data_IF_549158109964
#
_entry.id   IF_549158109964
#
_cell.length_a   1.000
_cell.length_b   1.000
_cell.length_c   1.000
_cell.angle_alpha   90.00
_cell.angle_beta   90.00
_cell.angle_gamma   90.00
#
_symmetry.space_group_name_H-M   'P 1'
#
loop_
_entity.id
_entity.type
_entity.pdbx_description
1 polymer ?
#
# COMPACT_ATOMS: atom_id res chain seq x y z
N UNK A 1 -3.06 6.78 27.69
CA UNK A 1 -3.49 6.99 26.47
C UNK A 1 -2.79 6.56 25.33
N UNK A 2 -2.49 5.32 25.35
CA UNK A 2 -1.23 4.38 24.32
C UNK A 2 -2.24 4.67 23.01
N UNK A 3 -2.58 5.57 22.04
CA UNK A 3 -2.73 5.53 20.88
C UNK A 3 -2.62 4.44 19.85
N UNK A 4 -2.99 3.89 19.83
CA UNK A 4 -2.88 2.67 18.87
C UNK A 4 -2.94 3.45 17.20
N UNK A 5 -2.04 3.50 16.15
CA UNK A 5 -1.14 4.91 15.28
C UNK A 5 -0.82 4.38 14.66
N UNK A 6 -0.31 4.70 13.15
CA UNK A 6 0.64 4.23 11.82
C UNK A 6 1.06 5.89 11.58
N UNK A 7 2.41 5.65 11.92
CA UNK A 7 3.22 7.00 12.15
C UNK A 7 4.11 7.15 11.02
N UNK A 8 4.28 6.37 10.28
CA UNK A 8 4.73 6.03 8.53
C UNK A 8 4.21 4.91 7.68
N UNK A 9 4.05 5.04 6.84
CA UNK A 9 3.61 3.95 5.97
C UNK A 9 4.09 4.20 4.74
N UNK A 10 4.80 3.21 4.02
CA UNK A 10 5.34 3.47 2.29
C UNK A 10 5.03 1.99 1.75
N UNK A 11 3.79 1.84 0.70
CA UNK A 11 3.66 0.81 0.22
C UNK A 11 3.73 1.09 -1.72
N UNK A 12 4.47 -0.08 -2.06
CA UNK A 12 4.49 -0.15 -3.49
C UNK A 12 3.77 -1.23 -4.14
N UNK A 13 2.81 -2.31 -3.39
CA UNK A 13 1.97 -3.40 -3.85
C UNK A 13 1.41 -3.49 -4.72
N UNK A 14 1.76 -4.64 -5.31
CA UNK A 14 1.07 -4.93 -6.61
C UNK A 14 0.64 -6.53 -6.70
N UNK A 15 -0.81 -7.03 -6.70
CA UNK A 15 -1.42 -8.16 -6.78
C UNK A 15 -2.94 -8.22 -8.21
N UNK A 16 -2.91 -9.16 -8.68
CA UNK A 16 -4.29 -9.14 -9.52
C UNK A 16 -5.46 -8.91 -8.58
N UNK A 17 -6.20 -8.42 -9.09
CA UNK A 17 -7.77 -7.78 -8.68
C UNK A 17 -8.13 -9.38 -7.86
N UNK A 18 -8.40 -9.85 -8.50
CA UNK A 18 -8.88 -11.21 -8.25
C UNK A 18 -8.02 -11.67 -7.24
N UNK A 19 -7.16 -11.90 -6.71
CA UNK A 19 -6.57 -12.21 -5.05
C UNK A 19 -6.86 -11.39 -4.31
N UNK A 20 -7.19 -10.26 -4.66
CA UNK A 20 -7.86 -9.01 -3.51
C UNK A 20 -9.06 -9.22 -2.93
N UNK A 21 -10.20 -9.53 -4.30
CA UNK A 21 -11.32 -10.06 -3.77
C UNK A 21 -11.43 -11.03 -3.08
N UNK A 22 -10.93 -12.44 -3.83
CA UNK A 22 -10.34 -13.64 -2.51
C UNK A 22 -10.33 -13.56 -1.09
N UNK A 23 -9.18 -12.65 -0.74
CA UNK A 23 -8.96 -12.38 0.56
C UNK A 23 -9.96 -11.70 0.92
N UNK A 24 -10.65 -10.62 0.52
CA UNK A 24 -11.92 -10.01 0.79
C UNK A 24 -13.06 -10.43 1.43
N UNK A 25 -13.50 -11.61 0.86
CA UNK A 25 -14.62 -12.47 0.92
C UNK A 25 -14.40 -12.86 1.93
N UNK A 26 -13.74 -13.92 2.81
CA UNK A 26 -13.05 -14.31 3.95
C UNK A 26 -12.08 -13.59 4.56
N UNK A 27 -12.07 -12.66 5.08
CA UNK A 27 -10.90 -12.29 5.92
C UNK A 27 -10.72 -11.91 7.18
N UNK A 28 -9.40 -12.97 7.69
CA UNK A 28 -9.43 -12.88 9.08
C UNK A 28 -9.10 -11.69 9.32
N UNK A 29 -10.07 -10.89 10.50
CA UNK A 29 -10.28 -9.39 10.64
C UNK A 29 -9.74 -9.43 12.28
N UNK A 30 -9.06 -8.58 12.41
CA UNK A 30 -8.71 -7.50 13.54
C UNK A 30 -10.59 -7.92 14.40
N UNK A 31 -10.22 -7.73 15.49
CA UNK A 31 -11.13 -7.42 16.61
C UNK A 31 -12.43 -6.26 16.84
N UNK A 32 -11.19 -5.24 16.12
CA UNK A 32 -11.96 -3.68 16.17
C UNK A 32 -12.56 -3.33 15.15
N UNK A 33 -12.59 -4.76 14.05
CA UNK A 33 -13.33 -4.63 12.63
C UNK A 33 -14.68 -5.44 12.59
N UNK A 34 -15.57 -5.00 12.92
CA UNK A 34 -16.61 -6.12 12.25
C UNK A 34 -16.41 -6.41 10.96
N UNK A 35 -16.77 -5.75 9.89
CA UNK A 35 -16.80 -6.06 8.65
C UNK A 35 -16.07 -4.97 7.43
N UNK A 36 -15.89 -5.99 6.26
CA UNK A 36 -15.14 -4.57 5.21
C UNK A 36 -16.04 -4.36 3.96
N UNK A 37 -16.29 -3.00 3.56
CA UNK A 37 -16.92 -3.33 2.62
C UNK A 37 -15.78 -2.61 1.37
N UNK A 38 -16.09 -2.92 0.05
CA UNK A 38 -15.44 -3.18 -0.73
C UNK A 38 -16.24 -2.26 -1.74
N UNK A 39 -15.64 -1.15 -2.48
CA UNK A 39 -16.19 -0.52 -3.74
C UNK A 39 -15.22 -0.12 -4.72
N UNK A 40 -15.83 -0.20 -6.02
CA UNK A 40 -15.18 0.21 -7.51
C UNK A 40 -15.31 0.94 -7.49
N UNK A 41 -14.40 2.57 -7.79
CA UNK A 41 -14.90 3.41 -8.65
C UNK A 41 -13.65 3.65 -9.67
N UNK A 42 -14.10 3.40 -11.07
CA UNK A 42 -13.27 3.73 -12.04
C UNK A 42 -12.06 2.80 -11.79
N UNK A 43 -11.43 3.19 -12.22
CA UNK A 43 -9.59 2.62 -11.73
C UNK A 43 -9.25 2.75 -10.35
N UNK A 44 -10.36 3.05 -9.28
CA UNK A 44 -9.95 3.01 -7.87
C UNK A 44 -11.08 1.89 -7.42
N UNK A 45 -10.23 1.33 -6.25
CA UNK A 45 -10.42 0.12 -5.39
C UNK A 45 -10.20 1.25 -4.23
N UNK A 46 -11.47 1.32 -3.28
CA UNK A 46 -11.44 1.68 -2.01
C UNK A 46 -12.35 0.38 -1.38
N UNK A 47 -11.36 0.34 0.18
CA UNK A 47 -11.94 -0.79 1.10
C UNK A 47 -11.86 0.07 2.40
N UNK A 48 -12.81 -0.10 2.56
CA UNK A 48 -13.25 0.61 4.29
C UNK A 48 -13.94 -0.23 5.24
N UNK A 49 -13.03 0.21 6.51
CA UNK A 49 -13.85 -0.46 7.22
C UNK A 49 -14.72 -0.04 7.93
N UNK A 50 -15.34 -1.20 8.72
CA UNK A 50 -16.71 -1.04 9.18
C UNK A 50 -16.53 -1.43 11.05
N UNK A 51 -16.45 -0.38 11.32
CA UNK A 51 -15.91 -0.99 13.40
C UNK A 51 -17.20 -1.35 14.08
N UNK A 52 -16.27 -2.43 14.78
CA UNK A 52 -17.42 -3.35 15.35
C UNK A 52 -17.60 -2.13 17.13
N UNK A 53 -17.16 -1.22 17.50
CA UNK A 53 -17.72 -0.52 18.19
C UNK A 53 -18.33 0.15 18.14
N UNK A 54 -20.12 0.13 18.32
CA UNK A 54 -20.90 1.04 18.25
C UNK A 54 -20.52 2.80 18.86
N UNK A 55 -20.09 2.73 19.43
CA UNK A 55 -19.37 3.95 20.41
C UNK A 55 -19.17 5.11 19.16
N UNK A 56 -17.85 4.54 18.32
CA UNK A 56 -17.65 5.42 17.29
C UNK A 56 -19.56 6.04 15.98
N UNK A 57 -19.13 7.30 16.36
CA UNK A 57 -20.51 8.45 15.81
C UNK A 57 -20.44 7.35 13.87
N UNK A 58 -21.25 7.87 13.54
CA UNK A 58 -21.95 7.81 12.16
C UNK A 58 -21.04 8.44 11.37
N UNK A 59 -21.00 9.59 12.14
CA UNK A 59 -20.30 10.57 11.35
C UNK A 59 -18.55 10.89 11.69
N UNK A 60 -18.32 9.59 12.37
CA UNK A 60 -16.67 9.41 12.17
C UNK A 60 -16.24 8.57 11.32
N UNK A 61 -15.36 9.19 10.10
CA UNK A 61 -14.99 8.05 8.95
C UNK A 61 -14.02 7.05 9.33
N UNK A 62 -14.37 6.20 9.37
CA UNK A 62 -13.46 4.52 9.40
C UNK A 62 -12.53 4.86 8.39
N UNK A 63 -11.16 3.69 8.97
CA UNK A 63 -10.01 3.78 8.19
C UNK A 63 -10.62 3.33 6.35
N UNK A 64 -9.34 3.82 6.02
CA UNK A 64 -10.31 2.88 4.45
C UNK A 64 -8.70 3.01 3.34
N UNK A 65 -8.46 1.34 3.16
CA UNK A 65 -7.58 1.36 2.15
C UNK A 65 -7.53 1.98 0.63
N UNK A 66 -6.57 2.67 -0.45
CA UNK A 66 -6.83 3.06 -1.59
C UNK A 66 -5.93 2.50 -2.48
N UNK A 67 -6.63 1.40 -3.46
CA UNK A 67 -5.43 1.22 -4.74
C UNK A 67 -5.77 1.95 -6.15
N UNK A 68 -5.41 1.91 -6.71
CA UNK A 68 -5.35 1.95 -8.04
C UNK A 68 -5.30 0.47 -9.09
N UNK A 69 -6.91 0.60 -9.64
CA UNK A 69 -6.46 -0.49 -10.72
C UNK A 69 -6.13 -0.40 -12.42
N UNK A 70 -5.17 -1.71 -12.42
CA UNK A 70 -4.33 -1.46 -13.61
C UNK A 70 -4.56 -2.75 -14.43
N UNK A 71 -5.07 -2.27 -15.80
CA UNK A 71 -5.41 -3.40 -17.14
C UNK A 71 -3.49 -4.20 -17.14
N UNK A 72 -3.13 -5.50 -16.95
CA UNK A 72 -2.19 -5.78 -17.42
C UNK A 72 -2.15 -6.76 -18.74
N UNK A 73 -1.38 -6.68 -19.44
CA UNK A 73 -1.30 -7.83 -20.80
C UNK A 73 -0.43 -8.99 -20.25
N UNK A 74 -0.66 -10.00 -19.84
CA UNK A 74 0.15 -11.22 -19.30
C UNK A 74 -0.14 -12.50 -20.23
N UNK A 75 1.21 -12.90 -21.41
CA UNK A 75 1.37 -13.51 -22.46
C UNK A 75 1.57 -14.87 -21.47
N UNK A 76 0.89 -15.81 -22.14
CA UNK A 76 1.15 -17.60 -21.52
C UNK A 76 2.64 -17.70 -21.45
N UNK A 77 3.69 -17.31 -22.33
CA UNK A 77 4.97 -17.50 -22.68
C UNK A 77 5.59 -16.05 -22.51
N UNK A 78 6.81 -16.55 -21.60
CA UNK A 78 7.80 -15.30 -21.88
C UNK A 78 8.34 -15.16 -22.73
N UNK A 79 8.09 -13.86 -22.79
CA UNK A 79 9.44 -13.12 -24.13
C UNK A 79 10.55 -13.16 -24.73
N UNK A 80 11.21 -13.98 -23.35
CA UNK A 80 12.31 -14.23 -23.46
C UNK A 80 12.72 -15.42 -23.87
N UNK A 81 11.62 -16.31 -24.02
CA UNK A 81 11.61 -17.80 -24.76
C UNK A 81 11.12 -17.99 -26.07
N UNK A 82 11.26 -16.59 -26.64
CA UNK A 82 10.99 -16.72 -27.93
C UNK A 82 11.97 -16.89 -28.61
N UNK A 83 12.76 -17.74 -28.45
CA UNK A 83 13.76 -17.81 -29.87
C UNK A 83 13.70 -17.01 -31.46
N UNK A 84 14.67 -16.00 -31.30
CA UNK A 84 14.14 -15.30 -32.62
C UNK A 84 14.10 -16.41 -33.54
N UNK A 85 13.46 -17.05 -34.79
CA UNK A 85 13.59 -18.25 -35.97
C UNK A 85 15.08 -18.24 -36.20
N UNK A 86 15.15 -19.35 -36.14
CA UNK A 86 16.70 -19.75 -36.52
C UNK A 86 16.71 -19.61 -38.46
N UNK A 87 16.62 -18.47 -39.11
CA UNK A 87 16.21 -18.49 -40.17
C UNK A 87 16.98 -17.28 -40.90
N UNK A 88 17.83 -16.25 -40.77
CA UNK A 88 18.93 -15.61 -41.65
C UNK A 88 17.33 -14.74 -42.60
N UNK A 89 18.21 -13.72 -43.25
CA UNK A 89 17.28 -12.98 -43.83
C UNK A 89 16.01 -12.68 -45.31
N UNK A 90 15.58 -13.27 -44.73
CA UNK A 90 14.47 -13.50 -46.14
C UNK A 90 13.55 -12.30 -46.22
N UNK A 91 14.52 -11.59 -47.18
CA UNK A 91 13.72 -10.12 -48.04
C UNK A 91 13.31 -10.60 -49.08
N UNK A 92 11.53 -11.38 -48.88
CA UNK A 92 10.35 -11.93 -50.01
C UNK A 92 9.68 -12.73 -49.53
N UNK A 93 9.55 -12.48 -48.11
CA UNK A 93 7.88 -13.79 -47.81
C UNK A 93 6.72 -12.75 -47.79
N UNK A 94 5.73 -13.01 -48.49
CA UNK A 94 4.21 -12.56 -48.56
C UNK A 94 3.46 -11.75 -47.52
N UNK A 95 2.63 -10.76 -47.82
CA UNK A 95 1.69 -10.61 -46.75
C UNK A 95 1.21 -11.26 -46.48
N UNK A 96 1.20 -12.26 -45.35
CA UNK A 96 0.74 -13.04 -44.90
C UNK A 96 0.31 -14.43 -43.84
N UNK A 97 1.98 -14.23 -43.15
CA UNK A 97 2.42 -14.90 -42.35
C UNK A 97 1.92 -13.82 -40.82
N UNK A 98 0.71 -14.19 -40.92
CA UNK A 98 0.18 -13.55 -39.09
C UNK A 98 0.55 -14.38 -37.86
N UNK A 99 1.84 -13.25 -37.83
CA UNK A 99 2.58 -14.00 -36.12
C UNK A 99 0.97 -14.10 -35.47
N UNK A 100 0.68 -15.35 -35.22
CA UNK A 100 -0.36 -15.39 -34.07
C UNK A 100 0.43 -15.10 -32.56
N UNK A 101 0.04 -13.57 -32.10
CA UNK A 101 -0.07 -13.14 -31.47
C UNK A 101 -0.05 -14.05 -29.96
N UNK A 102 1.10 -14.46 -28.95
CA UNK A 102 0.70 -15.74 -27.83
C UNK A 102 -0.70 -15.51 -27.45
N UNK A 103 -0.79 -16.49 -27.08
CA UNK A 103 -2.39 -16.38 -26.09
C UNK A 103 -2.16 -15.21 -25.08
N UNK A 104 -3.09 -14.03 -24.50
CA UNK A 104 -2.45 -13.11 -23.97
C UNK A 104 -3.99 -13.09 -23.51
N UNK A 105 -3.82 -13.21 -21.53
CA UNK A 105 -5.26 -12.46 -20.81
C UNK A 105 -4.51 -11.34 -20.86
N UNK A 106 -6.32 -10.57 -20.52
CA UNK A 106 -5.58 -9.05 -19.76
C UNK A 106 -6.17 -9.09 -18.35
N UNK A 107 -5.42 -9.10 -17.37
CA UNK A 107 -5.64 -9.44 -15.40
C UNK A 107 -5.53 -8.34 -15.54
N UNK A 108 -6.46 -7.66 -13.88
CA UNK A 108 -6.37 -6.69 -13.65
C UNK A 108 -5.55 -6.98 -12.30
N UNK A 109 -5.22 -5.77 -11.68
CA UNK A 109 -3.98 -5.70 -11.09
C UNK A 109 -4.26 -4.72 -9.95
N UNK A 110 -4.61 -4.78 -9.18
CA UNK A 110 -4.73 -3.74 -7.85
C UNK A 110 -2.97 -3.16 -7.24
N UNK A 111 -3.08 -2.09 -7.19
CA UNK A 111 -2.30 -1.32 -6.93
C UNK A 111 -2.33 -0.42 -5.63
N UNK A 112 -1.58 -0.59 -4.57
CA UNK A 112 -1.75 -0.04 -2.96
C UNK A 112 -0.49 0.80 -3.30
N UNK A 113 -0.23 1.48 -3.91
CA UNK A 113 1.08 2.39 -3.77
C UNK A 113 1.00 3.76 -3.62
N UNK A 114 1.30 4.21 -2.62
CA UNK A 114 2.08 5.90 -2.20
C UNK A 114 2.25 5.33 -0.38
N UNK A 115 2.08 6.65 0.16
CA UNK A 115 2.34 6.96 1.58
C UNK A 115 1.01 6.89 2.04
N UNK A 116 1.19 6.47 3.51
CA UNK A 116 0.00 6.70 4.53
C UNK A 116 -1.23 7.48 4.20
N UNK A 117 -1.20 8.41 3.72
CA UNK A 117 -2.08 9.32 3.26
C UNK A 117 -3.04 8.76 2.07
N UNK A 118 -2.50 8.48 1.28
CA UNK A 118 -2.25 7.89 0.00
C UNK A 118 -2.82 6.91 0.30
N UNK A 119 -2.62 5.75 0.98
CA UNK A 119 -2.95 4.03 0.62
C UNK A 119 -3.85 3.63 2.20
N UNK A 120 -3.81 4.25 3.64
CA UNK A 120 -4.56 4.38 4.45
C UNK A 120 -5.05 5.81 5.05
N UNK A 121 -6.09 5.94 4.64
CA UNK A 121 -6.95 7.71 4.70
C UNK A 121 -7.81 7.31 6.27
N UNK A 122 -7.98 8.28 6.48
CA UNK A 122 -9.03 8.52 7.80
C UNK A 122 -8.37 7.97 9.02
N UNK A 123 -8.41 7.82 10.25
CA UNK A 123 -8.43 7.47 12.05
C UNK A 123 -9.15 6.31 12.82
N UNK A 124 -10.18 6.58 12.60
CA UNK A 124 -11.14 5.65 13.15
C UNK A 124 -10.53 4.42 12.70
N UNK A 125 -10.38 3.45 13.61
CA UNK A 125 -9.62 2.36 13.24
C UNK A 125 -8.51 2.06 12.53
N UNK A 126 -7.73 2.87 12.68
CA UNK A 126 -6.74 2.68 11.81
C UNK A 126 -5.63 1.68 11.60
N UNK A 127 -5.26 1.27 13.00
CA UNK A 127 -4.24 0.26 13.08
C UNK A 127 -4.79 -1.04 12.86
N UNK A 128 -5.61 -1.37 13.54
CA UNK A 128 -6.67 -2.78 12.79
C UNK A 128 -6.41 -2.58 11.08
N UNK A 129 -6.76 -1.52 10.42
CA UNK A 129 -6.92 -1.37 9.19
C UNK A 129 -5.52 -1.81 8.59
N UNK A 130 -4.57 -0.94 9.30
CA UNK A 130 -3.01 -1.48 8.61
C UNK A 130 -2.78 -2.90 9.02
N UNK A 131 -3.24 -3.68 10.07
CA UNK A 131 -3.01 -5.20 9.59
C UNK A 131 -3.86 -5.50 8.38
N UNK A 132 -4.74 -5.19 8.34
CA UNK A 132 -5.50 -5.80 6.92
C UNK A 132 -4.53 -5.50 6.02
N UNK A 133 -3.72 -4.36 5.85
CA UNK A 133 -3.10 -4.26 4.94
C UNK A 133 -1.65 -5.14 4.62
N UNK A 134 -1.40 -5.14 5.94
CA UNK A 134 -0.06 -6.12 6.25
C UNK A 134 -0.53 -7.70 5.22
N UNK A 135 -1.64 -7.96 5.67
CA UNK A 135 -2.29 -9.52 5.43
C UNK A 135 -2.00 -9.43 3.59
N UNK A 136 -2.83 -8.04 3.23
CA UNK A 136 -2.50 -8.08 1.65
C UNK A 136 -1.37 -7.96 1.25
N UNK A 137 -0.28 -7.18 2.14
CA UNK A 137 1.25 -7.37 1.51
C UNK A 137 1.66 -8.86 1.42
N UNK A 138 1.33 -10.02 2.50
CA UNK A 138 1.62 -11.07 2.53
C UNK A 138 1.46 -12.23 1.70
N UNK A 139 -0.12 -11.88 0.90
CA UNK A 139 0.16 -12.10 -0.17
C UNK A 139 0.10 -11.58 -2.02
N UNK A 140 0.44 -10.36 -1.97
CA UNK A 140 0.85 -9.75 -3.05
C UNK A 140 2.24 -10.35 -3.74
N UNK A 141 1.62 -10.65 -4.87
CA UNK A 141 3.07 -11.12 -5.53
C UNK A 141 4.28 -10.51 -5.79
N UNK A 142 4.15 -9.11 -5.74
CA UNK A 142 5.07 -7.91 -5.82
C UNK A 142 4.84 -6.82 -4.97
N UNK A 143 6.22 -6.21 -5.08
CA UNK A 143 6.13 -5.18 -4.28
C UNK A 143 7.04 -5.02 -2.41
N UNK A 144 6.51 -3.67 -1.65
CA UNK A 144 7.24 -3.83 -0.44
C UNK A 144 5.98 -2.87 0.30
N UNK A 145 5.55 -3.45 1.43
CA UNK A 145 5.06 -2.47 2.57
C UNK A 145 5.83 -2.44 3.26
N UNK A 146 6.69 -0.70 3.89
CA UNK A 146 7.39 -0.46 5.55
C UNK A 146 6.20 0.46 5.94
N UNK A 147 6.60 -0.11 7.12
CA UNK A 147 5.75 0.70 8.18
C UNK A 147 6.04 0.70 9.52
N UNK A 148 5.83 2.30 10.38
CA UNK A 148 6.28 2.49 11.98
C UNK A 148 5.08 2.80 12.17
N UNK A 149 4.42 1.86 12.87
CA UNK A 149 3.21 1.63 14.10
C UNK A 149 3.57 1.76 15.48
N UNK A 150 2.40 1.98 15.79
CA UNK A 150 2.37 2.03 17.94
C UNK A 150 0.99 0.71 18.26
N UNK A 151 1.57 -0.30 18.66
CA UNK A 151 0.05 -0.80 19.51
C UNK A 151 0.23 -1.03 20.96
N UNK A 152 -0.63 -0.71 21.48
CA UNK A 152 -0.72 -0.56 23.29
C UNK A 152 0.94 -0.26 23.80
N UNK A 153 1.58 0.92 23.14
CA UNK A 153 2.78 1.68 23.65
C UNK A 153 3.54 1.12 23.39
N UNK A 154 3.51 0.00 22.11
CA UNK A 154 5.57 -0.42 21.52
C UNK A 154 5.14 -0.62 20.25
N UNK A 155 6.07 0.25 20.25
CA UNK A 155 6.47 0.64 18.66
C UNK A 155 7.24 -0.67 18.08
N UNK A 156 6.39 -0.74 16.33
CA UNK A 156 6.85 -1.62 15.85
C UNK A 156 6.87 -1.44 14.61
N UNK A 157 8.56 -1.52 14.13
CA UNK A 157 8.71 -1.63 12.41
C UNK A 157 8.27 -2.99 11.42
N UNK A 158 7.33 -2.85 10.53
CA UNK A 158 6.96 -3.68 9.74
C UNK A 158 7.81 -3.20 8.37
N UNK A 159 8.46 -4.58 8.05
CA UNK A 159 8.78 -4.90 6.08
C UNK A 159 8.03 -6.48 5.96
N UNK A 160 7.96 -5.71 4.60
CA UNK A 160 7.08 -6.71 3.76
C UNK A 160 7.61 -6.89 2.27
N UNK A 161 8.22 -7.47 2.00
CA UNK A 161 8.78 -7.60 0.56
C UNK A 161 8.41 -8.69 0.01
N UNK A 162 7.63 -8.60 -1.28
CA UNK A 162 7.22 -9.97 -2.22
C UNK A 162 6.31 -10.79 -1.20
N UNK A 163 5.76 -9.96 -0.75
CA UNK A 163 4.88 -11.55 0.04
C UNK A 163 5.36 -11.97 1.34
N UNK A 164 6.55 -11.54 1.56
CA UNK A 164 7.33 -12.11 2.81
C UNK A 164 7.77 -11.16 4.18
N UNK A 165 7.73 -11.24 5.30
CA UNK A 165 7.82 -10.40 6.10
C UNK A 165 9.65 -10.27 6.52
N UNK A 166 10.13 -9.66 6.53
CA UNK A 166 11.61 -9.36 6.18
C UNK A 166 11.84 -8.35 7.67
N UNK A 167 13.13 -8.99 8.19
CA UNK A 167 13.71 -7.81 9.10
C UNK A 167 13.59 -6.71 9.05
N UNK A 168 13.07 -5.68 10.10
CA UNK A 168 13.40 -4.18 10.41
C UNK A 168 13.76 -3.37 11.93
N UNK A 169 14.88 -2.71 11.26
CA UNK A 169 15.35 -2.31 12.77
C UNK A 169 14.64 -0.66 12.91
N UNK A 170 14.64 -0.03 13.93
CA UNK A 170 14.00 1.09 13.98
C UNK A 170 14.98 1.67 15.06
N UNK A 171 14.98 2.73 14.77
CA UNK A 171 16.71 3.93 15.27
C UNK A 171 15.51 5.31 15.96
N UNK A 172 14.99 5.26 16.91
CA UNK A 172 14.89 6.99 17.85
C UNK A 172 15.74 7.62 17.73
N UNK A 173 16.17 8.44 17.18
CA UNK A 173 17.51 9.87 17.44
C UNK A 173 16.23 11.03 17.94
N UNK A 174 16.71 11.83 19.02
CA UNK A 174 16.67 12.73 19.52
C UNK A 174 16.73 14.36 18.68
N UNK A 175 16.12 15.19 18.14
CA UNK A 175 16.25 16.25 17.28
C UNK A 175 17.21 16.94 17.43
N UNK A 176 18.58 16.91 16.90
CA UNK A 176 19.65 18.20 17.92
C UNK A 176 19.26 19.70 17.79
N UNK A 177 17.51 19.87 17.44
CA UNK A 177 17.32 21.21 17.45
C UNK A 177 16.38 21.55 18.90
N UNK A 178 15.98 20.24 19.40
CA UNK A 178 15.33 20.16 20.91
C UNK A 178 16.35 20.59 22.04
N UNK A 179 17.72 20.49 22.11
CA UNK A 179 18.66 20.92 23.00
C UNK A 179 18.40 22.16 23.96
N UNK A 180 19.18 22.11 24.99
CA UNK A 180 19.20 23.91 25.75
C UNK A 180 19.46 24.77 24.77
N UNK A 181 20.27 24.94 23.91
CA UNK A 181 20.19 25.41 22.47
C UNK A 181 18.52 26.76 22.17
N UNK A 182 18.03 25.20 22.24
CA UNK A 182 16.74 26.22 21.78
C UNK A 182 15.85 26.99 22.14
N UNK A 183 16.81 27.31 23.24
CA UNK A 183 15.87 28.67 24.29
C UNK A 183 16.88 29.59 23.78
N UNK A 184 17.68 29.91 23.12
CA UNK A 184 18.56 31.37 22.61
C UNK A 184 18.12 31.61 21.32
N UNK A 185 16.51 31.32 20.90
CA UNK A 185 16.30 32.07 19.74
C UNK A 185 15.90 33.51 20.33
N UNK A 186 16.44 34.41 19.41
CA UNK A 186 16.08 35.84 19.94
C UNK A 186 14.63 36.29 19.55
N UNK A 187 14.16 36.88 20.44
CA UNK A 187 12.81 37.13 20.76
C UNK A 187 12.12 38.22 19.78
N UNK A 188 11.78 38.52 18.75
CA UNK A 188 11.44 38.91 17.92
C UNK A 188 9.77 39.80 17.77
N UNK A 189 9.59 39.46 19.13
CA UNK A 189 8.00 40.16 19.83
C UNK A 189 9.16 41.27 20.14
N UNK A 190 10.07 41.08 21.25
CA UNK A 190 10.29 42.14 21.63
C UNK A 190 11.81 43.18 21.54
N UNK A 191 11.68 43.42 20.26
CA UNK A 191 12.87 43.92 19.07
C UNK A 191 12.95 45.77 19.24
N UNK A 192 13.58 46.01 20.27
CA UNK A 192 13.75 47.50 20.23
C UNK A 192 14.40 48.25 18.90
N UNK A 193 14.44 47.84 18.16
CA UNK A 193 14.66 48.58 16.71
C UNK A 193 13.78 48.64 15.82
N UNK A 194 12.72 47.58 15.78
CA UNK A 194 11.37 47.87 15.32
C UNK A 194 10.50 48.63 16.13
N UNK A 195 10.60 50.21 15.70
CA UNK A 195 9.32 50.68 16.70
C UNK A 195 7.86 50.98 15.78
#
# INVERSE_FOLDING_TARGET
MTDDCVFQLHSTLELPLEDVHDFLDNPDLPEEIDSIDFTRRNNTLIVSAVAADDTISKYTPTAQLKASVTENRVYEEPLEEQKPPAGGPRWGSAPGEEDELPPSELVEYACFKGDRETVLQNTAVQYPMFEVLCEIARIAEKGTLTAIAARNGELKATRIVDGEERPASLEVVEDPTEGPAASKGVDWRNNEFIK
#
